data_IF_824591695499
#
_entry.id   IF_824591695499
#
_cell.length_a   1.000
_cell.length_b   1.000
_cell.length_c   1.000
_cell.angle_alpha   90.00
_cell.angle_beta   90.00
_cell.angle_gamma   90.00
#
_symmetry.space_group_name_H-M   'P 1'
#
loop_
_entity.id
_entity.type
_entity.pdbx_description
1 polymer ?
#
# COMPACT_ATOMS: atom_id res chain seq x y z
N UNK A 1 -8.37 10.51 -34.01
CA UNK A 1 -7.23 10.63 -33.27
C UNK A 1 -7.53 12.29 -32.50
N UNK A 2 -8.33 13.00 -33.06
CA UNK A 2 -9.00 14.69 -32.44
C UNK A 2 -9.73 14.30 -31.65
N UNK A 3 -10.35 13.36 -30.61
CA UNK A 3 -11.06 12.66 -30.25
C UNK A 3 -10.23 12.03 -28.77
N UNK A 4 -9.52 11.46 -29.23
CA UNK A 4 -8.86 10.80 -28.09
C UNK A 4 -7.54 11.51 -27.35
N UNK A 5 -7.05 12.64 -28.53
CA UNK A 5 -6.30 13.65 -27.37
C UNK A 5 -6.58 14.44 -26.94
N UNK A 6 -8.36 14.70 -27.31
CA UNK A 6 -8.91 15.57 -26.50
C UNK A 6 -9.57 14.79 -25.08
N UNK A 7 -10.17 13.84 -25.34
CA UNK A 7 -10.11 12.50 -24.22
C UNK A 7 -9.11 12.73 -23.01
N UNK A 8 -7.86 12.19 -24.05
CA UNK A 8 -6.31 12.98 -23.61
C UNK A 8 -5.88 13.72 -21.73
N UNK A 9 -6.20 15.37 -22.99
CA UNK A 9 -6.34 16.32 -22.77
C UNK A 9 -7.44 16.62 -21.37
N UNK A 10 -8.38 16.17 -21.22
CA UNK A 10 -9.76 16.69 -20.34
C UNK A 10 -8.84 15.47 -19.03
N UNK A 11 -8.97 14.19 -19.52
CA UNK A 11 -8.29 13.10 -18.64
C UNK A 11 -6.98 13.55 -17.73
N UNK A 12 -6.37 14.28 -18.35
CA UNK A 12 -4.71 14.66 -17.91
C UNK A 12 -4.89 16.01 -16.88
N UNK A 13 -5.99 16.38 -17.33
CA UNK A 13 -6.82 17.99 -16.78
C UNK A 13 -7.49 17.70 -15.16
N UNK A 14 -8.44 16.53 -15.28
CA UNK A 14 -8.99 15.95 -14.28
C UNK A 14 -7.95 15.27 -13.38
N UNK A 15 -6.69 15.24 -13.89
CA UNK A 15 -5.72 13.89 -12.99
C UNK A 15 -5.13 14.93 -12.00
N UNK A 16 -4.79 16.54 -12.87
CA UNK A 16 -4.02 17.76 -12.33
C UNK A 16 -4.69 18.06 -10.84
N UNK A 17 -6.84 17.82 -11.19
CA UNK A 17 -7.52 18.65 -10.26
C UNK A 17 -7.34 18.05 -9.22
N UNK A 18 -7.07 16.84 -9.18
CA UNK A 18 -7.82 15.73 -7.69
C UNK A 18 -5.92 15.19 -7.14
N UNK A 19 -6.52 14.93 -5.62
CA UNK A 19 -5.09 14.53 -4.60
C UNK A 19 -5.34 12.96 -5.35
N UNK A 20 -5.02 12.54 -6.67
CA UNK A 20 -5.01 11.74 -6.90
C UNK A 20 -3.91 10.25 -6.98
N UNK A 21 -4.27 8.98 -6.37
CA UNK A 21 -2.84 8.20 -6.25
C UNK A 21 -3.28 7.38 -7.40
N UNK A 22 -2.05 7.01 -8.08
CA UNK A 22 -2.14 6.19 -9.29
C UNK A 22 -3.01 5.21 -9.37
N UNK A 23 -3.56 4.55 -8.72
CA UNK A 23 -4.58 3.16 -8.60
C UNK A 23 -6.34 4.43 -9.39
N UNK A 24 -6.18 5.45 -9.24
CA UNK A 24 -7.30 6.04 -9.77
C UNK A 24 -7.29 6.33 -11.36
N UNK A 25 -5.70 5.93 -11.71
CA UNK A 25 -5.64 5.88 -13.58
C UNK A 25 -6.24 5.33 -14.34
N UNK A 26 -6.80 3.89 -13.45
CA UNK A 26 -6.95 3.14 -14.27
C UNK A 26 -8.42 3.02 -15.22
N UNK A 27 -9.30 4.45 -15.23
CA UNK A 27 -10.65 4.55 -16.63
C UNK A 27 -9.14 4.85 -17.77
N UNK A 28 -8.31 5.15 -17.74
CA UNK A 28 -7.95 5.78 -18.55
C UNK A 28 -6.81 4.91 -19.30
N UNK A 29 -6.73 3.46 -18.86
CA UNK A 29 -6.03 2.58 -19.27
C UNK A 29 -6.04 1.88 -20.92
N UNK A 30 -7.36 1.95 -20.96
CA UNK A 30 -8.16 1.76 -21.93
C UNK A 30 -7.84 2.77 -23.16
N UNK A 31 -8.10 4.18 -23.50
CA UNK A 31 -7.13 5.00 -24.01
C UNK A 31 -5.86 5.34 -24.21
N UNK A 32 -4.91 4.73 -22.80
CA UNK A 32 -3.09 4.62 -23.43
C UNK A 32 -2.74 2.91 -24.11
N UNK A 33 -3.94 2.15 -24.58
CA UNK A 33 -3.82 1.51 -24.88
C UNK A 33 -4.17 1.32 -26.41
N UNK A 34 -5.28 2.58 -26.69
CA UNK A 34 -5.20 2.91 -28.47
C UNK A 34 -4.77 3.40 -28.48
N UNK A 35 -3.50 4.19 -27.84
CA UNK A 35 -2.88 5.69 -28.62
C UNK A 35 -1.65 4.27 -28.65
N UNK A 36 -1.44 3.53 -27.69
CA UNK A 36 -0.17 2.79 -27.80
C UNK A 36 -0.17 1.71 -29.12
N UNK A 37 -1.27 1.47 -29.54
CA UNK A 37 -1.54 0.62 -30.63
C UNK A 37 -1.80 0.99 -32.06
N UNK A 38 -2.42 2.16 -32.17
CA UNK A 38 -2.05 3.57 -33.18
C UNK A 38 -1.27 3.84 -33.83
N UNK A 39 -0.14 4.05 -32.39
CA UNK A 39 1.49 4.58 -32.91
C UNK A 39 1.63 3.41 -33.23
N UNK A 40 1.72 2.10 -32.61
CA UNK A 40 2.85 1.15 -33.19
C UNK A 40 1.99 0.98 -34.32
N UNK A 41 0.78 1.39 -35.31
CA UNK A 41 0.68 0.49 -36.80
C UNK A 41 1.00 1.73 -37.64
N UNK A 42 0.90 3.16 -37.20
CA UNK A 42 1.43 4.01 -37.52
C UNK A 42 3.18 3.84 -37.85
N UNK A 43 4.07 3.25 -36.69
CA UNK A 43 4.90 2.95 -37.08
C UNK A 43 5.46 1.88 -37.83
N UNK A 44 4.89 0.90 -37.79
CA UNK A 44 4.92 -0.25 -39.02
C UNK A 44 5.14 0.42 -40.27
N UNK A 45 3.96 1.21 -40.42
CA UNK A 45 4.23 1.64 -41.67
C UNK A 45 4.82 2.53 -42.34
N UNK A 46 5.87 3.48 -40.94
CA UNK A 46 7.11 4.29 -41.12
C UNK A 46 8.13 3.36 -42.49
N UNK A 47 8.71 4.33 -43.08
CA UNK A 47 9.70 3.74 -43.58
C UNK A 47 11.03 4.99 -43.71
N UNK A 48 11.92 4.43 -43.46
CA UNK A 48 13.12 5.36 -43.76
C UNK A 48 14.19 4.78 -44.81
N UNK A 49 14.45 5.86 -45.55
CA UNK A 49 14.80 6.09 -46.93
C UNK A 49 14.37 5.23 -47.84
N UNK A 50 13.23 4.76 -47.57
CA UNK A 50 12.53 3.46 -48.44
C UNK A 50 12.78 2.49 -48.00
N UNK A 51 13.37 1.97 -47.34
CA UNK A 51 12.91 0.85 -46.37
C UNK A 51 12.41 0.80 -45.11
N UNK A 52 11.40 -0.52 -45.21
CA UNK A 52 10.60 -0.63 -44.13
C UNK A 52 11.34 -1.24 -42.99
N UNK A 53 11.65 -0.23 -42.02
CA UNK A 53 11.94 -0.58 -40.82
C UNK A 53 10.98 -0.38 -39.70
N UNK A 54 10.07 -0.03 -39.94
CA UNK A 54 8.94 -0.09 -38.84
C UNK A 54 8.63 -1.01 -38.12
N UNK A 55 8.94 -2.06 -39.18
CA UNK A 55 8.35 -3.71 -38.16
C UNK A 55 9.14 -4.10 -37.30
N UNK A 56 10.95 -3.31 -37.84
CA UNK A 56 11.80 -4.36 -36.84
C UNK A 56 11.77 -3.19 -35.76
N UNK A 57 11.42 -1.92 -35.52
CA UNK A 57 11.33 -1.22 -34.43
C UNK A 57 10.41 -1.54 -33.72
N UNK A 58 9.32 -1.82 -34.14
CA UNK A 58 7.80 -2.25 -33.28
C UNK A 58 8.35 -3.64 -32.29
N UNK A 59 8.84 -5.02 -33.19
CA UNK A 59 9.48 -5.69 -32.48
C UNK A 59 10.67 -5.73 -31.35
N UNK A 60 11.49 -4.42 -31.75
CA UNK A 60 12.83 -4.65 -30.69
C UNK A 60 12.16 -3.99 -29.33
N UNK A 61 10.19 -2.58 -29.29
CA UNK A 61 10.00 -2.39 -28.23
C UNK A 61 9.72 -3.02 -27.81
N UNK A 62 8.73 -4.29 -28.60
CA UNK A 62 7.97 -5.34 -27.56
C UNK A 62 9.13 -6.21 -26.79
N UNK A 63 9.97 -6.64 -27.66
CA UNK A 63 10.96 -7.43 -26.86
C UNK A 63 12.11 -6.81 -26.46
N UNK A 64 12.37 -5.62 -25.64
CA UNK A 64 12.38 -4.69 -24.75
C UNK A 64 11.07 -4.27 -23.91
N UNK A 65 9.93 -4.32 -23.75
CA UNK A 65 9.35 -4.13 -23.04
C UNK A 65 9.25 -5.42 -21.93
N UNK A 66 9.14 -7.06 -22.79
CA UNK A 66 8.99 -8.04 -22.40
C UNK A 66 10.39 -8.55 -21.48
N UNK A 67 11.47 -7.95 -22.04
CA UNK A 67 12.74 -7.90 -21.24
C UNK A 67 12.88 -7.26 -19.91
N UNK A 68 12.39 -6.08 -19.95
CA UNK A 68 12.50 -5.17 -18.89
C UNK A 68 10.85 -5.43 -17.76
N UNK A 69 10.01 -6.44 -18.05
CA UNK A 69 9.12 -6.88 -17.48
C UNK A 69 9.55 -8.73 -17.00
N UNK A 70 10.45 -9.21 -17.68
CA UNK A 70 10.85 -10.18 -17.47
C UNK A 70 11.88 -9.74 -16.35
N UNK A 71 12.91 -8.71 -15.83
CA UNK A 71 14.07 -8.09 -15.11
C UNK A 71 13.09 -7.75 -13.94
N UNK A 72 11.89 -7.35 -13.88
CA UNK A 72 11.19 -6.87 -13.04
C UNK A 72 10.61 -7.93 -12.28
N UNK A 73 10.46 -8.95 -13.00
CA UNK A 73 9.53 -10.30 -11.84
C UNK A 73 10.55 -10.95 -11.59
N UNK A 74 11.96 -10.88 -11.76
CA UNK A 74 12.82 -12.14 -11.36
C UNK A 74 13.47 -11.02 -10.30
N UNK A 75 13.57 -9.65 -10.39
CA UNK A 75 13.99 -8.71 -9.12
C UNK A 75 12.73 -8.75 -8.07
N UNK A 76 11.87 -9.01 -8.38
CA UNK A 76 10.40 -9.30 -7.30
C UNK A 76 10.91 -9.26 -6.34
N UNK A 77 11.45 -10.83 -6.21
CA UNK A 77 12.15 -10.77 -4.47
C UNK A 77 12.46 -10.38 -4.01
N UNK A 78 13.48 -9.49 -4.64
CA UNK A 78 14.52 -8.71 -3.72
C UNK A 78 13.54 -7.37 -3.40
N UNK A 79 12.80 -7.23 -4.17
CA UNK A 79 12.14 -5.80 -4.09
C UNK A 79 11.14 -5.73 -2.89
N UNK A 80 10.55 -7.41 -2.90
CA UNK A 80 9.53 -8.23 -1.81
C UNK A 80 10.03 -8.31 -0.49
N UNK A 81 11.21 -8.74 -0.14
CA UNK A 81 11.88 -8.61 1.01
C UNK A 81 12.04 -7.32 1.57
N UNK A 82 12.59 -6.26 0.98
CA UNK A 82 12.53 -5.00 1.30
C UNK A 82 11.64 -4.44 1.72
N UNK A 83 10.48 -4.73 0.56
CA UNK A 83 9.34 -4.44 0.98
C UNK A 83 8.83 -4.64 1.95
N UNK A 84 8.50 -5.81 2.65
CA UNK A 84 8.37 -5.98 3.78
C UNK A 84 8.74 -6.20 5.24
N UNK A 85 9.79 -5.98 4.83
CA UNK A 85 10.56 -5.46 6.17
C UNK A 85 10.33 -3.41 6.46
N UNK A 86 9.51 -2.94 4.87
CA UNK A 86 8.99 -2.03 5.33
C UNK A 86 7.04 -1.51 5.52
N UNK A 87 6.82 -2.99 5.75
CA UNK A 87 5.78 -3.16 6.24
C UNK A 87 5.62 -3.59 7.94
N UNK A 88 6.24 -2.74 8.97
CA UNK A 88 6.21 -2.92 10.44
C UNK A 88 4.90 -3.63 11.02
N UNK A 89 3.82 -3.36 10.53
CA UNK A 89 2.47 -4.27 10.81
C UNK A 89 2.65 -5.74 11.06
N UNK A 90 2.99 -6.08 9.39
CA UNK A 90 3.02 -7.38 8.94
C UNK A 90 4.56 -8.49 9.59
N UNK A 91 5.42 -7.76 10.21
CA UNK A 91 6.14 -8.23 10.64
C UNK A 91 5.69 -8.23 12.51
N UNK A 92 5.72 -7.05 12.83
CA UNK A 92 4.82 -7.80 14.30
C UNK A 92 3.52 -8.48 14.79
N UNK A 93 2.52 -8.87 13.81
CA UNK A 93 1.83 -9.69 13.11
C UNK A 93 2.54 -11.04 13.14
N UNK A 94 3.55 -11.16 12.43
CA UNK A 94 4.53 -12.36 12.43
C UNK A 94 4.92 -12.78 13.36
N UNK A 95 5.84 -11.92 14.20
CA UNK A 95 6.10 -11.88 15.27
C UNK A 95 5.22 -12.99 16.67
N UNK A 96 4.26 -11.76 16.02
CA UNK A 96 3.21 -12.04 17.65
C UNK A 96 2.58 -13.94 17.27
N UNK A 97 2.14 -14.19 16.11
CA UNK A 97 1.79 -15.20 15.58
C UNK A 97 3.00 -16.19 16.05
N UNK A 98 3.84 -16.31 16.22
CA UNK A 98 5.49 -17.27 16.69
C UNK A 98 5.21 -17.02 17.57
N UNK A 99 4.87 -16.09 18.60
CA UNK A 99 5.19 -16.28 20.33
C UNK A 99 4.07 -16.83 21.34
N UNK A 100 3.10 -17.62 20.36
CA UNK A 100 2.37 -18.64 21.18
C UNK A 100 1.63 -18.30 22.14
N UNK A 101 0.32 -18.27 22.26
CA UNK A 101 -1.06 -17.57 23.26
C UNK A 101 -1.70 -16.20 22.24
N UNK A 102 -2.74 -15.85 23.00
CA UNK A 102 -3.38 -14.59 22.04
C UNK A 102 -2.73 -13.40 22.64
N UNK A 103 -3.29 -12.45 21.47
CA UNK A 103 -2.53 -10.66 21.94
C UNK A 103 -3.51 -10.02 21.57
N UNK A 104 -3.32 -9.22 21.98
CA UNK A 104 -4.75 -7.74 21.78
C UNK A 104 -3.33 -6.60 21.55
N UNK A 105 -3.68 -5.65 20.70
CA UNK A 105 -2.55 -4.39 20.19
C UNK A 105 -3.40 -3.21 19.87
N UNK A 106 -3.45 -2.42 21.73
CA UNK A 106 -3.94 -1.54 21.25
C UNK A 106 -2.95 -0.10 21.13
N UNK A 107 -3.32 0.79 19.71
CA UNK A 107 -2.72 1.03 18.84
C UNK A 107 -2.60 2.65 19.29
N UNK A 108 -1.75 3.31 19.81
CA UNK A 108 -1.66 4.56 19.84
C UNK A 108 -1.22 5.30 18.82
N UNK A 109 -2.20 6.52 18.13
CA UNK A 109 -2.18 7.32 16.95
C UNK A 109 -0.89 8.83 17.27
N UNK A 110 -0.33 9.08 17.12
CA UNK A 110 0.47 10.26 17.11
C UNK A 110 -0.51 11.52 16.73
N UNK A 111 -0.26 13.35 17.03
CA UNK A 111 -0.86 14.25 16.52
C UNK A 111 -0.78 14.35 15.14
N UNK A 112 0.35 13.61 14.11
CA UNK A 112 0.66 14.02 13.10
C UNK A 112 0.37 12.97 11.99
N UNK A 113 -0.72 12.38 11.83
CA UNK A 113 -1.12 10.79 10.82
C UNK A 113 -1.13 11.09 9.82
N UNK A 114 -0.57 10.22 9.12
CA UNK A 114 -0.77 9.66 7.85
C UNK A 114 -1.83 9.00 7.87
N UNK A 115 -3.34 9.54 7.01
CA UNK A 115 -4.23 8.95 6.85
C UNK A 115 -4.32 7.43 6.01
N UNK A 116 -3.04 7.24 5.53
CA UNK A 116 -2.76 5.91 4.35
C UNK A 116 -2.14 4.57 5.24
N UNK A 117 -1.41 4.89 6.09
CA UNK A 117 -1.10 3.72 7.45
C UNK A 117 -2.00 3.17 8.22
N UNK A 118 -2.73 2.89 7.91
CA UNK A 118 -3.73 2.02 9.10
C UNK A 118 -3.42 1.12 9.50
N UNK A 119 -3.32 0.90 10.96
CA UNK A 119 -2.75 -0.28 11.36
C UNK A 119 -4.21 -1.32 12.37
N UNK A 120 -5.13 -0.67 11.95
CA UNK A 120 -6.01 -1.15 12.75
C UNK A 120 -7.24 -2.08 11.57
N UNK A 121 -6.71 -3.05 11.55
CA UNK A 121 -8.08 -4.23 10.93
C UNK A 121 -7.57 -5.69 11.27
N UNK A 122 -8.66 -6.58 11.62
CA UNK A 122 -8.55 -7.73 12.14
C UNK A 122 -9.41 -8.96 11.27
N UNK A 123 -8.99 -10.00 11.59
CA UNK A 123 -9.90 -11.44 11.20
C UNK A 123 -11.02 -11.16 11.08
N UNK A 124 -11.58 -11.60 10.14
CA UNK A 124 -13.25 -12.02 10.28
C UNK A 124 -14.07 -12.47 11.12
N UNK A 125 -13.51 -13.33 12.06
CA UNK A 125 -13.44 -14.14 13.62
C UNK A 125 -12.83 -12.99 14.29
N UNK A 126 -12.93 -12.14 15.06
CA UNK A 126 -12.04 -11.51 16.14
C UNK A 126 -12.28 -12.10 17.11
N UNK A 127 -13.13 -12.91 17.80
CA UNK A 127 -13.00 -13.40 19.18
C UNK A 127 -12.20 -14.65 18.97
N UNK A 128 -11.71 -15.80 17.50
CA UNK A 128 -11.11 -16.51 17.72
C UNK A 128 -9.25 -16.17 17.27
N UNK A 129 -9.41 -15.10 16.42
CA UNK A 129 -8.39 -14.61 16.00
C UNK A 129 -7.07 -14.71 16.74
N UNK A 130 -6.22 -14.79 16.75
CA UNK A 130 -4.57 -14.78 17.18
C UNK A 130 -4.30 -13.57 17.86
N UNK A 131 -4.22 -12.52 17.22
CA UNK A 131 -3.90 -11.11 17.30
C UNK A 131 -4.99 -10.21 17.05
N UNK A 132 -5.55 -9.53 18.01
CA UNK A 132 -6.40 -8.36 17.69
C UNK A 132 -5.80 -7.13 18.36
N UNK A 133 -6.30 -6.37 17.10
CA UNK A 133 -5.88 -4.43 16.81
C UNK A 133 -6.87 -3.83 17.30
N UNK A 134 -6.73 -3.10 17.82
CA UNK A 134 -7.88 -1.87 18.45
C UNK A 134 -7.14 -0.48 18.83
N UNK A 135 -8.07 0.20 18.03
CA UNK A 135 -7.14 1.59 18.31
C UNK A 135 -7.44 2.37 20.26
N UNK A 136 -6.19 3.37 20.25
CA UNK A 136 -6.67 3.63 21.83
C UNK A 136 -7.90 4.11 22.27
N UNK A 137 -8.41 4.30 23.14
CA UNK A 137 -9.12 5.26 23.48
C UNK A 137 -8.81 5.31 24.87
N UNK A 138 -9.70 6.48 25.39
CA UNK A 138 -9.82 6.56 27.00
C UNK A 138 -9.71 5.29 27.51
N UNK A 139 -9.23 5.67 29.13
CA UNK A 139 -8.57 4.42 29.98
C UNK A 139 -9.57 3.44 30.42
N UNK A 140 -10.99 3.95 30.33
CA UNK A 140 -12.23 3.24 31.01
C UNK A 140 -12.70 2.36 29.82
N UNK A 141 -12.75 2.83 28.30
CA UNK A 141 -13.18 2.31 27.53
C UNK A 141 -11.81 0.95 27.14
N UNK A 142 -10.51 1.39 27.25
CA UNK A 142 -9.33 0.30 27.51
C UNK A 142 -10.00 -0.40 27.83
N UNK A 143 -10.43 -0.51 29.48
CA UNK A 143 -9.87 -1.31 30.54
C UNK A 143 -11.65 -2.50 29.89
N UNK A 144 -12.45 -1.65 29.40
CA UNK A 144 -13.93 -2.63 28.81
C UNK A 144 -13.15 -3.77 28.11
N UNK A 145 -12.26 -3.20 27.28
CA UNK A 145 -12.04 -4.18 25.95
C UNK A 145 -10.94 -5.04 26.76
N UNK A 146 -9.99 -4.44 27.15
CA UNK A 146 -9.02 -5.74 27.95
C UNK A 146 -9.73 -6.34 29.08
N UNK A 147 -10.67 -5.79 29.65
CA UNK A 147 -11.72 -7.66 30.21
C UNK A 147 -12.25 -8.18 29.47
N UNK A 148 -12.84 -7.58 28.16
CA UNK A 148 -13.63 -8.57 27.17
C UNK A 148 -12.64 -9.12 26.46
N UNK A 149 -11.46 -8.92 26.04
CA UNK A 149 -10.28 -10.08 25.57
C UNK A 149 -8.98 -10.51 26.96
N UNK A 150 -9.53 -10.38 28.16
CA UNK A 150 -9.60 -11.15 29.55
C UNK A 150 -8.39 -11.75 29.18
N UNK A 151 -7.99 -13.08 28.17
CA UNK A 151 -7.55 -14.34 27.98
C UNK A 151 -6.20 -14.20 27.06
N UNK A 152 -5.77 -12.85 26.57
CA UNK A 152 -4.99 -12.07 25.85
C UNK A 152 -3.68 -11.39 26.72
N UNK A 153 -2.44 -11.37 26.02
CA UNK A 153 -1.42 -10.76 25.95
C UNK A 153 -1.61 -9.19 25.81
N UNK A 154 -1.54 -7.89 26.48
CA UNK A 154 -1.63 -6.42 26.15
C UNK A 154 -0.58 -6.06 25.69
N UNK A 155 -1.14 -5.21 24.25
CA UNK A 155 1.17 -4.64 24.06
C UNK A 155 -0.01 -3.21 24.02
N UNK A 156 1.12 -2.24 23.92
CA UNK A 156 0.50 -0.82 23.13
C UNK A 156 1.34 -0.99 22.18
N UNK A 157 0.83 -0.38 20.97
CA UNK A 157 1.77 0.36 19.83
C UNK A 157 1.96 1.34 19.49
N UNK A 158 3.06 2.28 19.28
CA UNK A 158 2.97 3.42 19.43
C UNK A 158 3.45 3.61 17.97
N UNK A 159 2.03 4.33 17.05
CA UNK A 159 2.65 4.15 15.52
C UNK A 159 3.04 5.96 15.42
N UNK A 160 3.95 6.09 15.90
CA UNK A 160 4.32 7.89 16.09
C UNK A 160 5.46 8.19 15.93
N UNK A 161 6.22 7.58 15.17
CA UNK A 161 7.61 7.61 14.84
C UNK A 161 7.93 6.51 13.37
N UNK A 162 9.13 7.47 12.67
CA UNK A 162 9.48 6.39 11.83
C UNK A 162 9.95 5.08 12.12
N UNK A 163 9.97 4.78 13.19
CA UNK A 163 9.97 3.22 13.41
C UNK A 163 8.66 2.95 15.14
N UNK A 164 8.16 2.48 14.21
CA UNK A 164 6.90 1.46 15.44
C UNK A 164 7.14 0.68 16.58
N UNK A 165 6.54 1.44 18.01
CA UNK A 165 7.77 0.39 18.94
C UNK A 165 6.31 -0.47 19.44
N UNK A 166 6.15 -1.41 19.95
CA UNK A 166 5.64 -2.37 20.52
C UNK A 166 5.89 -2.79 21.90
N UNK A 167 5.30 -1.92 23.14
CA UNK A 167 5.42 -2.92 24.52
C UNK A 167 4.14 -2.94 25.05
N UNK A 168 4.62 -3.36 26.06
CA UNK A 168 3.75 -4.23 26.92
C UNK A 168 3.10 -2.70 27.71
N UNK A 169 0.94 -3.05 27.85
CA UNK A 169 0.43 -1.96 27.74
C UNK A 169 0.93 -2.33 29.85
N UNK A 170 0.69 -0.89 29.66
CA UNK A 170 0.08 -0.21 31.49
C UNK A 170 -0.71 0.83 31.03
N UNK A 171 -1.26 0.89 32.17
CA UNK A 171 -2.42 2.49 32.59
C UNK A 171 -1.55 3.41 32.58
N UNK A 172 -0.60 3.42 32.79
CA UNK A 172 0.50 4.86 33.53
C UNK A 172 0.81 5.46 31.87
N UNK A 173 0.97 4.07 31.09
CA UNK A 173 1.81 4.58 29.63
C UNK A 173 0.85 5.91 28.93
N UNK A 174 -0.80 5.11 29.16
CA UNK A 174 -1.80 5.96 28.78
C UNK A 174 -2.12 7.25 29.61
N UNK A 175 -2.30 7.12 30.36
CA UNK A 175 -2.60 8.39 31.74
C UNK A 175 -1.44 9.85 31.03
N UNK A 176 -0.34 9.38 31.10
CA UNK A 176 0.68 10.53 31.04
C UNK A 176 0.65 10.77 29.52
N UNK A 177 0.16 10.56 28.38
CA UNK A 177 -0.63 10.36 27.10
C UNK A 177 -1.10 11.77 27.24
N UNK A 178 -2.49 11.62 27.87
CA UNK A 178 -3.62 12.41 27.72
C UNK A 178 -3.37 13.65 28.51
N UNK A 179 -2.37 13.62 29.99
CA UNK A 179 -2.04 14.67 30.49
C UNK A 179 -0.86 15.73 30.08
N UNK A 180 -0.33 14.83 28.61
CA UNK A 180 0.74 16.21 27.86
C UNK A 180 0.21 16.99 26.89
N UNK A 181 -1.59 16.18 26.51
CA UNK A 181 -2.04 17.17 25.18
C UNK A 181 -3.19 18.27 25.26
#
# INVERSE_FOLDING_TARGET
MRTALLICGMFTAAVMLTWMFLYYTAPATGLFFMLALQSMRHLRLWRWRKSPIGGFVVWAILMLCVASFVLFCVNLPRLSVDKWLRFPRARILAHLQQDGGRHLVIVRYGPNKSTHDEWVYNEADIDSAKVVWAREMDTAQNRKLIEYFKDRQVWLLEANAETPRLIPYSEDSVQNYFEAR
#
